data_IF_064759979317
#
_entry.id   IF_064759979317
#
_cell.length_a   1.000
_cell.length_b   1.000
_cell.length_c   1.000
_cell.angle_alpha   90.00
_cell.angle_beta   90.00
_cell.angle_gamma   90.00
#
_symmetry.space_group_name_H-M   'P 1'
#
loop_
_entity.id
_entity.type
_entity.pdbx_description
1 polymer ?
#
# COMPACT_ATOMS: atom_id res chain seq x y z
N UNK A 1 33.10 -4.82 -1.76
CA UNK A 1 32.91 -4.53 -3.19
C UNK A 1 33.95 -3.99 -3.12
N UNK A 2 35.31 -3.90 -4.06
CA UNK A 2 36.04 -2.99 -4.50
C UNK A 2 35.61 -1.68 -5.92
N UNK A 3 35.99 -1.02 -5.57
CA UNK A 3 35.82 0.69 -6.49
C UNK A 3 35.73 -0.02 -8.26
N UNK A 4 36.53 -1.03 -8.37
CA UNK A 4 36.29 -1.31 -10.03
C UNK A 4 35.21 -2.45 -10.23
N UNK A 5 34.70 -3.36 -9.29
CA UNK A 5 34.11 -4.10 -9.14
C UNK A 5 32.40 -2.87 -9.42
N UNK A 6 32.64 -1.98 -8.78
CA UNK A 6 30.89 -1.38 -8.99
C UNK A 6 30.99 -0.73 -10.05
N UNK A 7 32.45 -0.10 -10.37
CA UNK A 7 32.37 0.47 -11.92
C UNK A 7 32.02 -0.68 -13.37
N UNK A 8 32.35 -1.46 -13.00
CA UNK A 8 32.08 -2.61 -14.15
C UNK A 8 30.57 -3.04 -14.01
N UNK A 9 29.80 -3.06 -12.45
CA UNK A 9 28.57 -3.13 -12.22
C UNK A 9 27.72 -2.10 -12.81
N UNK A 10 27.92 -0.93 -12.23
CA UNK A 10 27.56 0.58 -12.75
C UNK A 10 26.98 0.54 -14.17
N UNK A 11 28.48 0.73 -15.01
CA UNK A 11 27.89 0.33 -16.43
C UNK A 11 27.46 -0.07 -17.84
N UNK A 12 26.84 -1.36 -16.41
CA UNK A 12 25.99 -2.30 -17.36
C UNK A 12 24.37 -2.25 -16.92
N UNK A 13 24.76 -1.03 -15.86
CA UNK A 13 23.53 -0.94 -15.60
C UNK A 13 22.68 0.49 -16.74
N UNK A 14 21.32 0.40 -16.75
CA UNK A 14 20.54 1.55 -17.64
C UNK A 14 20.80 3.03 -17.01
N UNK A 15 20.82 4.16 -17.67
CA UNK A 15 20.66 5.14 -17.23
C UNK A 15 19.63 5.82 -15.81
N UNK A 16 18.47 4.85 -16.29
CA UNK A 16 17.63 5.46 -15.13
C UNK A 16 17.67 4.77 -13.22
N UNK A 17 18.52 3.79 -13.73
CA UNK A 17 19.37 2.81 -12.43
C UNK A 17 20.22 3.96 -12.11
N UNK A 18 21.20 4.27 -12.53
CA UNK A 18 22.24 5.35 -11.94
C UNK A 18 21.59 6.58 -11.95
N UNK A 19 20.75 7.23 -12.22
CA UNK A 19 19.48 8.36 -11.75
C UNK A 19 19.16 8.18 -10.63
N UNK A 20 18.55 7.07 -10.51
CA UNK A 20 17.95 6.04 -8.97
C UNK A 20 19.26 6.12 -7.95
N UNK A 21 20.78 5.68 -8.08
CA UNK A 21 21.03 5.92 -7.32
C UNK A 21 21.81 7.08 -6.39
N UNK A 22 21.56 8.19 -7.38
CA UNK A 22 22.30 9.96 -7.33
C UNK A 22 20.82 10.31 -6.13
N UNK A 23 19.44 9.82 -7.05
CA UNK A 23 17.88 10.06 -6.69
C UNK A 23 18.33 10.19 -4.52
N UNK A 24 18.55 8.32 -4.40
CA UNK A 24 18.46 7.63 -3.44
C UNK A 24 19.78 7.97 -2.46
N UNK A 25 20.47 9.18 -2.26
CA UNK A 25 21.90 9.15 -1.74
C UNK A 25 22.15 8.84 -0.72
N UNK A 26 21.35 9.32 0.31
CA UNK A 26 20.96 8.93 1.46
C UNK A 26 21.09 6.75 1.88
N UNK A 27 20.59 6.59 0.54
CA UNK A 27 20.87 4.90 0.85
C UNK A 27 22.04 4.32 0.31
N UNK A 28 23.03 4.79 -0.34
CA UNK A 28 23.81 4.89 -0.79
C UNK A 28 25.38 4.94 -0.50
N UNK A 29 26.37 4.07 -0.68
CA UNK A 29 27.54 4.40 -0.07
C UNK A 29 28.32 6.31 -1.03
N UNK A 30 28.80 6.95 -0.13
CA UNK A 30 29.33 8.33 -1.21
C UNK A 30 30.18 7.25 -2.58
N UNK A 31 31.48 6.74 -2.02
CA UNK A 31 31.74 6.21 -3.28
C UNK A 31 30.48 5.53 -4.09
N UNK A 32 29.72 4.87 -3.96
CA UNK A 32 29.06 4.36 -5.23
C UNK A 32 28.08 5.68 -5.82
N UNK A 33 27.61 6.18 -5.46
CA UNK A 33 26.97 7.43 -5.67
C UNK A 33 28.24 8.62 -6.79
N UNK A 34 29.30 8.14 -5.81
CA UNK A 34 30.53 8.99 -7.03
C UNK A 34 30.80 8.29 -8.11
N UNK A 35 30.24 7.18 -8.44
CA UNK A 35 30.62 6.58 -9.32
C UNK A 35 29.92 6.66 -10.40
N UNK A 36 28.52 6.48 -9.81
CA UNK A 36 27.12 6.66 -10.61
C UNK A 36 27.59 7.85 -11.32
N UNK A 37 27.79 8.79 -10.49
CA UNK A 37 27.63 10.57 -11.18
C UNK A 37 29.17 10.26 -12.50
N UNK A 38 29.97 9.72 -12.23
CA UNK A 38 31.00 9.73 -13.38
C UNK A 38 30.53 9.28 -14.22
N UNK A 39 30.01 7.92 -14.04
CA UNK A 39 29.05 6.77 -15.27
C UNK A 39 27.96 7.97 -15.83
N UNK A 40 27.19 8.53 -15.29
CA UNK A 40 26.12 9.49 -15.76
C UNK A 40 27.13 10.37 -16.92
N UNK A 41 28.07 11.35 -16.47
CA UNK A 41 28.55 12.07 -17.08
C UNK A 41 29.49 11.52 -18.26
N UNK A 42 30.35 10.64 -18.03
CA UNK A 42 30.89 9.62 -19.26
C UNK A 42 29.48 9.31 -20.68
N UNK A 43 28.24 9.27 -20.44
CA UNK A 43 27.20 8.92 -20.59
C UNK A 43 26.31 10.30 -21.60
N UNK A 44 26.70 11.25 -21.30
CA UNK A 44 26.55 12.41 -21.59
C UNK A 44 24.78 12.49 -21.64
N UNK A 45 24.21 12.19 -20.32
CA UNK A 45 23.14 11.86 -20.41
C UNK A 45 22.62 13.77 -20.84
N UNK A 46 21.49 13.79 -21.59
CA UNK A 46 20.69 14.97 -21.57
C UNK A 46 19.64 15.66 -20.58
N UNK A 47 19.82 16.60 -20.65
CA UNK A 47 18.47 17.57 -19.45
C UNK A 47 17.00 16.70 -19.63
N UNK A 48 16.68 16.30 -21.09
CA UNK A 48 15.77 15.71 -21.67
C UNK A 48 15.61 14.23 -20.95
N UNK A 49 16.61 13.48 -20.73
CA UNK A 49 16.42 12.35 -20.16
C UNK A 49 16.18 12.08 -18.71
N UNK A 50 17.01 12.71 -18.28
CA UNK A 50 16.59 13.28 -16.83
C UNK A 50 15.21 13.78 -16.47
N UNK A 51 14.96 14.89 -17.03
CA UNK A 51 13.40 15.14 -16.47
C UNK A 51 12.42 14.16 -17.21
N UNK A 52 12.63 13.20 -18.10
CA UNK A 52 11.98 12.31 -18.40
C UNK A 52 11.71 11.12 -17.09
N UNK A 53 12.94 10.78 -16.84
CA UNK A 53 12.82 10.20 -15.12
C UNK A 53 12.10 10.73 -14.49
N UNK A 54 12.38 12.01 -13.90
CA UNK A 54 11.96 12.66 -13.10
C UNK A 54 10.23 12.87 -13.52
N UNK A 55 9.99 12.81 -14.63
CA UNK A 55 8.80 12.91 -14.86
C UNK A 55 7.91 11.22 -14.66
N UNK A 56 8.88 10.16 -15.15
CA UNK A 56 8.31 8.20 -14.43
C UNK A 56 8.49 8.43 -13.34
N UNK A 57 8.63 8.94 -12.28
CA UNK A 57 9.02 8.75 -11.16
C UNK A 57 7.62 9.62 -10.55
N UNK A 58 7.42 10.99 -10.88
CA UNK A 58 6.28 11.68 -10.20
C UNK A 58 4.83 10.46 -11.24
N UNK A 59 4.76 10.37 -12.21
CA UNK A 59 3.88 9.50 -12.80
C UNK A 59 3.55 8.08 -11.82
N UNK A 60 4.95 7.19 -11.52
CA UNK A 60 4.53 6.16 -10.42
C UNK A 60 4.36 6.39 -9.21
N UNK A 61 4.59 7.80 -8.84
CA UNK A 61 3.97 8.02 -7.48
C UNK A 61 2.33 8.84 -6.91
N UNK A 62 2.15 8.86 -8.41
CA UNK A 62 0.73 9.70 -9.01
C UNK A 62 -0.42 8.39 -8.87
N UNK A 63 0.31 7.41 -9.61
CA UNK A 63 0.12 6.28 -9.88
C UNK A 63 -0.55 5.60 -8.69
N UNK A 64 0.48 5.24 -7.90
CA UNK A 64 0.31 4.75 -6.15
C UNK A 64 -0.41 5.58 -5.81
N UNK A 65 -0.53 6.99 -5.73
CA UNK A 65 -1.47 7.94 -5.01
C UNK A 65 -3.14 6.97 -5.48
N UNK A 66 -3.31 7.43 -6.52
CA UNK A 66 -4.35 7.06 -7.27
C UNK A 66 -5.02 5.37 -6.69
N UNK A 67 -4.05 4.89 -6.87
CA UNK A 67 -4.83 3.29 -5.88
C UNK A 67 -4.41 3.06 -5.07
N UNK A 68 -3.88 3.69 -4.10
CA UNK A 68 -4.05 3.59 -2.70
C UNK A 68 -4.72 4.72 -1.79
N UNK A 69 -5.61 5.70 -2.32
CA UNK A 69 -6.05 6.77 -1.62
C UNK A 69 -7.66 6.98 -2.69
N UNK A 70 -7.60 6.88 -3.93
CA UNK A 70 -8.94 6.98 -4.14
C UNK A 70 -9.68 5.87 -4.60
N UNK A 71 -9.05 4.79 -4.78
CA UNK A 71 -9.48 3.41 -5.07
C UNK A 71 -10.32 2.55 -3.77
N UNK A 72 -10.66 2.44 -3.21
CA UNK A 72 -11.34 1.59 -2.22
C UNK A 72 -11.94 0.62 -2.24
N UNK A 73 -12.21 -0.58 -1.47
CA UNK A 73 -13.17 -1.55 -1.41
C UNK A 73 -14.62 -0.99 -1.94
N UNK A 74 -15.14 -1.47 -3.22
CA UNK A 74 -16.41 -1.56 -3.10
C UNK A 74 -17.78 -2.08 -2.03
N UNK A 75 -19.02 -1.66 -1.94
CA UNK A 75 -19.40 -2.07 -0.41
C UNK A 75 -19.61 -3.69 -0.49
N UNK A 76 -20.05 -3.91 -1.68
CA UNK A 76 -19.90 -5.52 -1.99
C UNK A 76 -19.05 -6.16 -1.57
N UNK A 77 -17.53 -5.53 -1.85
CA UNK A 77 -16.29 -6.34 -1.54
C UNK A 77 -15.78 -6.12 0.06
N UNK A 78 -16.73 -5.15 0.96
CA UNK A 78 -16.34 -4.97 2.28
C UNK A 78 -17.60 -5.89 2.75
N UNK A 79 -18.71 -5.94 2.45
CA UNK A 79 -19.94 -7.54 2.69
C UNK A 79 -19.15 -8.62 2.17
N UNK A 80 -18.40 -8.97 1.37
CA UNK A 80 -17.84 -9.96 0.90
C UNK A 80 -16.78 -10.53 2.23
N UNK A 81 -15.84 -9.54 2.54
CA UNK A 81 -15.33 -9.77 3.28
C UNK A 81 -15.28 -9.83 4.65
N UNK A 82 -16.28 -9.06 4.96
CA UNK A 82 -17.42 -9.27 6.18
C UNK A 82 -17.44 -10.54 6.85
N UNK A 83 -18.40 -11.09 6.00
CA UNK A 83 -19.35 -12.13 5.66
C UNK A 83 -18.38 -13.73 5.34
N UNK A 84 -17.52 -13.49 4.63
CA UNK A 84 -16.74 -14.72 3.67
C UNK A 84 -15.47 -14.14 4.84
N UNK A 85 -15.17 -14.67 6.05
CA UNK A 85 -14.03 -14.54 6.40
C UNK A 85 -13.14 -15.73 6.44
N UNK A 86 -13.42 -16.92 5.76
CA UNK A 86 -12.65 -17.82 5.48
C UNK A 86 -11.57 -17.79 4.71
N UNK A 87 -10.42 -17.74 5.23
CA UNK A 87 -8.90 -17.46 5.34
C UNK A 87 -9.10 -17.83 3.52
N UNK A 88 -9.08 -18.92 3.01
CA UNK A 88 -8.68 -19.72 1.62
C UNK A 88 -9.26 -19.05 1.01
N UNK A 89 -10.92 -18.77 0.56
CA UNK A 89 -11.03 -17.63 0.07
C UNK A 89 -10.45 -16.35 -0.02
N UNK A 90 -10.35 -15.94 1.06
CA UNK A 90 -9.56 -14.84 1.06
C UNK A 90 -8.46 -14.60 0.07
N UNK A 91 -7.65 -15.51 0.80
CA UNK A 91 -6.20 -15.80 0.08
C UNK A 91 -5.95 -15.39 -1.69
N UNK A 92 -7.25 -16.12 -1.88
CA UNK A 92 -7.14 -15.91 -3.45
C UNK A 92 -7.69 -14.25 -3.78
N UNK A 93 -8.70 -13.60 -3.32
CA UNK A 93 -9.32 -12.38 -3.93
C UNK A 93 -8.01 -11.56 -3.12
N UNK A 94 -7.28 -11.61 -2.14
CA UNK A 94 -6.57 -10.67 -1.84
C UNK A 94 -5.02 -11.15 -2.83
N UNK A 95 -4.68 -11.86 -3.75
CA UNK A 95 -3.61 -12.44 -4.35
C UNK A 95 -3.51 -11.56 -5.42
N UNK A 96 -5.04 -10.98 -6.02
CA UNK A 96 -5.39 -10.03 -6.75
C UNK A 96 -4.78 -8.80 -6.38
N UNK A 97 -5.11 -8.32 -5.37
CA UNK A 97 -4.97 -6.96 -4.64
C UNK A 97 -3.00 -6.66 -4.33
N UNK A 98 -2.97 -7.72 -4.40
CA UNK A 98 -1.52 -8.12 -3.99
C UNK A 98 -0.29 -7.68 -5.23
N UNK A 99 -0.80 -8.63 -6.15
CA UNK A 99 -0.51 -8.67 -7.52
C UNK A 99 -0.10 -7.07 -8.49
N UNK A 100 -1.46 -6.10 -7.73
CA UNK A 100 -1.93 -5.07 -8.13
C UNK A 100 -1.33 -3.85 -7.07
N UNK A 101 -0.77 -4.62 -6.54
CA UNK A 101 -0.17 -3.82 -5.29
C UNK A 101 -0.83 -2.68 -4.50
N UNK A 102 -1.92 -2.54 -4.70
CA UNK A 102 -3.25 -2.51 -3.95
C UNK A 102 -3.07 -2.32 -2.44
N UNK A 103 -2.56 -1.83 -1.68
CA UNK A 103 -1.82 -2.09 -0.15
C UNK A 103 -3.33 -1.32 0.52
N UNK A 104 -4.00 -0.66 0.48
CA UNK A 104 -4.79 0.06 1.10
C UNK A 104 -6.14 -1.21 0.88
N UNK A 105 -6.69 -1.71 -0.20
CA UNK A 105 -7.72 -2.76 -0.70
C UNK A 105 -7.40 -3.94 0.62
N UNK A 106 -6.36 -4.41 0.63
CA UNK A 106 -5.77 -5.52 1.40
C UNK A 106 -5.95 -5.06 3.01
N UNK A 107 -5.43 -4.01 3.28
CA UNK A 107 -5.87 -4.14 4.63
C UNK A 107 -7.29 -3.58 5.19
N UNK A 108 -7.88 -3.00 4.02
CA UNK A 108 -9.46 -2.76 4.44
C UNK A 108 -10.34 -4.31 4.81
N UNK A 109 -9.40 -5.50 3.79
CA UNK A 109 -9.87 -6.31 3.25
C UNK A 109 -9.78 -7.41 4.51
N UNK A 110 -8.58 -7.30 4.80
CA UNK A 110 -8.19 -7.82 6.36
C UNK A 110 -9.16 -7.50 7.35
N UNK A 111 -9.11 -6.53 7.77
CA UNK A 111 -10.00 -5.09 8.77
C UNK A 111 -11.43 -5.98 8.83
N UNK A 112 -12.23 -6.12 7.59
CA UNK A 112 -13.62 -6.23 7.44
C UNK A 112 -13.50 -7.97 7.62
N UNK A 113 -12.66 -9.21 7.45
CA UNK A 113 -12.47 -10.38 7.60
C UNK A 113 -12.36 -10.64 8.75
N UNK A 114 -11.72 -9.90 9.85
CA UNK A 114 -11.69 -9.83 11.09
C UNK A 114 -12.51 -9.30 12.10
N UNK A 115 -12.70 -8.43 11.82
CA UNK A 115 -14.69 -7.61 12.17
C UNK A 115 -15.36 -8.58 12.18
N UNK A 116 -16.09 -8.94 10.71
CA UNK A 116 -16.84 -10.57 10.68
C UNK A 116 -16.69 -11.46 11.53
N UNK A 117 -15.37 -12.20 11.43
CA UNK A 117 -15.20 -12.68 12.31
C UNK A 117 -15.52 -13.07 13.70
N UNK A 118 -14.92 -11.66 14.42
CA UNK A 118 -15.01 -11.23 16.20
C UNK A 118 -16.80 -11.03 16.00
N UNK A 119 -17.79 -10.18 15.46
CA UNK A 119 -18.71 -10.54 15.53
C UNK A 119 -19.40 -11.44 15.50
N UNK A 120 -19.42 -12.19 14.38
CA UNK A 120 -19.90 -13.54 14.62
C UNK A 120 -19.52 -14.70 15.63
N UNK A 121 -18.47 -14.51 15.69
CA UNK A 121 -18.10 -15.30 17.52
C UNK A 121 -18.69 -14.85 18.88
N UNK A 122 -19.08 -13.23 18.54
CA UNK A 122 -19.66 -12.96 19.95
C UNK A 122 -21.17 -13.07 19.31
N UNK A 123 -21.71 -13.51 18.22
CA UNK A 123 -23.22 -13.59 18.45
C UNK A 123 -23.42 -15.15 18.65
N UNK A 124 -22.10 -15.82 18.49
CA UNK A 124 -22.45 -17.79 18.82
C UNK A 124 -22.59 -17.50 20.36
N UNK A 125 -21.43 -16.79 20.65
CA UNK A 125 -21.34 -16.84 22.65
C UNK A 125 -22.98 -16.51 23.07
N UNK A 126 -23.41 -15.35 23.02
CA UNK A 126 -24.85 -14.32 22.75
C UNK A 126 -25.52 -15.86 22.70
N UNK A 127 -25.86 -16.73 21.47
CA UNK A 127 -26.81 -17.32 21.25
C UNK A 127 -26.43 -18.65 22.42
N UNK A 128 -25.25 -19.36 22.96
CA UNK A 128 -25.12 -19.87 23.69
C UNK A 128 -25.97 -19.52 25.27
N UNK A 129 -25.43 -17.96 25.52
CA UNK A 129 -25.38 -17.64 26.59
C UNK A 129 -27.01 -17.72 27.00
N UNK A 130 -27.44 -16.98 26.46
CA UNK A 130 -29.15 -16.69 26.28
C UNK A 130 -30.38 -17.46 25.64
N UNK A 131 -30.44 -18.72 26.09
CA UNK A 131 -31.04 -19.33 25.27
C UNK A 131 -32.66 -19.43 25.88
N UNK A 132 -33.95 -18.92 24.89
CA UNK A 132 -34.09 -18.36 23.73
C UNK A 132 -33.78 -17.29 23.43
N UNK A 133 -32.95 -16.67 22.72
CA UNK A 133 -32.93 -15.39 22.29
C UNK A 133 -33.09 -15.70 20.85
N UNK A 134 -34.01 -15.09 20.14
CA UNK A 134 -35.37 -15.46 18.56
C UNK A 134 -34.05 -15.20 17.99
N UNK A 135 -33.57 -16.29 17.05
CA UNK A 135 -32.29 -16.23 15.89
C UNK A 135 -32.11 -14.90 15.15
N UNK A 136 -33.70 -14.11 14.95
CA UNK A 136 -33.27 -13.21 13.97
C UNK A 136 -32.67 -11.91 14.97
N UNK A 137 -32.10 -12.08 16.17
CA UNK A 137 -31.25 -10.92 17.31
C UNK A 137 -30.02 -11.80 16.67
N UNK A 138 -29.63 -12.71 16.72
CA UNK A 138 -28.16 -13.25 16.18
C UNK A 138 -27.49 -12.34 14.85
N UNK A 139 -28.81 -12.83 13.68
CA UNK A 139 -28.79 -11.80 12.59
C UNK A 139 -28.54 -10.32 12.76
N UNK A 140 -29.55 -9.85 12.85
CA UNK A 140 -29.61 -8.32 13.58
C UNK A 140 -28.26 -7.72 14.31
N UNK A 141 -28.26 -8.64 15.52
CA UNK A 141 -26.40 -8.39 15.87
C UNK A 141 -25.34 -7.93 15.12
N UNK A 142 -25.19 -9.37 13.98
CA UNK A 142 -24.75 -9.59 12.78
C UNK A 142 -24.65 -8.50 11.81
N UNK A 143 -25.52 -8.23 11.64
CA UNK A 143 -25.93 -7.05 10.37
C UNK A 143 -25.77 -5.69 10.90
N UNK A 144 -25.70 -5.14 12.50
CA UNK A 144 -25.25 -4.05 12.84
C UNK A 144 -24.25 -3.87 13.32
N UNK A 145 -23.40 -4.71 13.68
CA UNK A 145 -21.65 -5.42 13.73
C UNK A 145 -21.63 -4.53 12.68
N UNK A 146 -21.99 -5.19 10.99
CA UNK A 146 -21.62 -4.69 10.04
C UNK A 146 -21.74 -3.17 9.64
N UNK A 147 -22.96 -2.55 10.19
CA UNK A 147 -22.49 -1.03 9.81
C UNK A 147 -22.17 -0.21 10.99
N UNK A 148 -21.80 -0.52 12.12
CA UNK A 148 -20.61 -0.46 13.17
C UNK A 148 -19.35 -0.64 11.94
N UNK A 149 -18.79 -1.61 12.35
CA UNK A 149 -17.41 -1.53 11.21
C UNK A 149 -17.10 -0.91 10.18
N UNK A 150 -18.05 -0.34 9.55
CA UNK A 150 -18.30 0.42 8.36
C UNK A 150 -17.82 1.46 8.84
N UNK A 151 -18.81 2.10 9.32
CA UNK A 151 -19.20 3.46 9.86
C UNK A 151 -17.77 4.26 10.67
N UNK A 152 -17.07 3.13 11.18
CA UNK A 152 -15.47 3.21 12.24
C UNK A 152 -14.35 3.42 11.22
N UNK A 153 -14.58 2.21 9.80
CA UNK A 153 -13.62 2.21 8.64
C UNK A 153 -13.55 3.99 8.04
N UNK A 154 -14.79 4.11 7.71
CA UNK A 154 -15.07 5.56 7.06
C UNK A 154 -14.56 6.80 7.32
N UNK A 155 -14.87 6.65 8.81
CA UNK A 155 -14.33 7.64 9.63
C UNK A 155 -12.90 8.07 10.97
N UNK A 156 -12.34 6.77 10.98
CA UNK A 156 -11.24 6.80 11.70
C UNK A 156 -10.24 5.78 10.74
N UNK A 157 -10.52 4.85 10.37
CA UNK A 157 -9.17 4.58 9.67
C UNK A 157 -8.96 4.90 8.08
N UNK A 158 -9.70 5.47 7.42
CA UNK A 158 -9.91 5.89 6.08
C UNK A 158 -9.06 7.03 6.24
N UNK A 159 -9.75 8.45 7.42
CA UNK A 159 -8.61 9.56 7.40
C UNK A 159 -6.90 9.56 7.82
N UNK A 160 -6.89 8.38 8.52
CA UNK A 160 -5.48 8.33 9.20
C UNK A 160 -4.91 7.51 7.98
N UNK A 161 -5.10 6.77 7.07
CA UNK A 161 -4.62 6.75 5.92
C UNK A 161 -4.41 7.36 4.97
N UNK A 162 -5.62 8.34 4.65
CA UNK A 162 -5.11 9.25 3.95
C UNK A 162 -3.88 10.29 4.42
N UNK A 163 -4.49 10.38 5.86
CA UNK A 163 -3.07 11.63 6.10
C UNK A 163 -1.51 10.34 6.57
N UNK A 164 -1.82 9.72 6.99
CA UNK A 164 -0.18 8.82 6.96
C UNK A 164 0.26 9.19 5.03
N UNK A 165 -0.50 8.95 4.02
CA UNK A 165 0.02 8.83 3.00
C UNK A 165 -0.06 10.21 2.24
N UNK A 166 -0.32 11.34 2.59
CA UNK A 166 -0.12 12.40 2.30
C UNK A 166 0.97 12.89 3.14
N UNK A 167 1.45 12.66 4.84
CA UNK A 167 3.02 13.23 5.21
C UNK A 167 3.93 12.66 4.98
N UNK A 168 3.68 10.89 3.88
CA UNK A 168 4.87 10.26 3.37
C UNK A 168 4.98 11.24 2.25
N UNK A 169 4.37 11.96 1.62
CA UNK A 169 4.32 12.59 0.17
C UNK A 169 4.82 13.95 0.60
N UNK A 170 4.37 14.41 1.00
CA UNK A 170 4.67 15.96 1.82
C UNK A 170 6.84 15.59 2.34
N UNK A 171 6.96 14.99 3.10
CA UNK A 171 8.49 14.23 3.51
C UNK A 171 9.01 14.33 2.45
N UNK A 172 8.48 13.32 1.01
CA UNK A 172 9.26 13.43 0.05
C UNK A 172 9.86 14.54 -0.81
N UNK A 173 8.46 15.49 -1.07
CA UNK A 173 8.83 16.69 -1.89
C UNK A 173 9.94 17.91 -1.10
N UNK A 174 9.77 17.64 0.29
CA UNK A 174 10.60 18.47 0.92
C UNK A 174 12.32 17.72 1.17
N UNK A 175 12.59 16.70 0.18
CA UNK A 175 13.68 16.16 0.33
C UNK A 175 14.04 16.10 -1.29
N UNK A 176 13.31 16.78 -2.14
CA UNK A 176 13.54 17.06 -3.48
C UNK A 176 13.81 18.62 -3.30
N UNK A 177 13.62 19.15 -2.36
CA UNK A 177 14.48 20.88 -2.52
C UNK A 177 15.12 20.99 -1.63
N UNK A 178 16.07 20.43 -0.93
CA UNK A 178 17.23 20.07 -0.39
C UNK A 178 18.62 19.57 -1.36
#
# INVERSE_FOLDING_TARGET
>A
MTPEELKKTYSSLSTSHLLEVVDSKFEYTELAVSIALAELATRNVSEEEIRDYKHEQIEKVDSFIKKNIYEDLNIFQKIWFYFMWIPVINFITKMNFRDAGAVLKIKQANYYSWCGFIFCAASAIIAISFDPLNEWLIYLFWILGFVITTAFDETVNRKRQIEKLEAMFEKSKVIEEI
#
